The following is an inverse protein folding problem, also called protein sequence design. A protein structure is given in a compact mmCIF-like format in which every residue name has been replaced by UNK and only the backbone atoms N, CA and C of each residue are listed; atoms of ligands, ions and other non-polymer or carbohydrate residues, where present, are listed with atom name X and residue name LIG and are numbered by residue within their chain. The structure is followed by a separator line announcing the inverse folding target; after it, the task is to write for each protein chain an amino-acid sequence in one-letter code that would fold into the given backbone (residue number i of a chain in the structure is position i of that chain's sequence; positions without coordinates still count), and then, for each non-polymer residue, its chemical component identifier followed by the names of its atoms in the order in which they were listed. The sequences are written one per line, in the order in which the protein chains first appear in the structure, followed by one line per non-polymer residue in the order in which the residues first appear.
data_IF_487286689064
#
_entry.id   IF_487286689064
#
_cell.length_a   1.000
_cell.length_b   1.000
_cell.length_c   1.000
_cell.angle_alpha   90.00
_cell.angle_beta   90.00
_cell.angle_gamma   90.00
#
_symmetry.space_group_name_H-M   'P 1'
#
loop_
_entity.id
_entity.type
_entity.pdbx_description
1 polymer ?
#
# COMPACT_ATOMS: atom_id res chain seq x y z
N UNK A 1 -21.26 52.01 -37.11
CA UNK A 1 -21.83 50.50 -36.75
C UNK A 1 -20.52 49.63 -36.20
N UNK A 2 -20.25 50.24 -35.05
CA UNK A 2 -18.92 49.06 -34.90
C UNK A 2 -19.32 47.07 -34.82
N UNK A 3 -18.83 46.32 -35.16
CA UNK A 3 -19.19 45.01 -35.38
C UNK A 3 -18.45 44.43 -33.87
N UNK A 4 -19.25 43.39 -33.21
CA UNK A 4 -18.62 43.42 -32.03
C UNK A 4 -17.68 42.37 -32.02
N UNK A 5 -16.49 42.36 -31.34
CA UNK A 5 -15.25 41.15 -30.99
C UNK A 5 -15.83 40.18 -30.04
N UNK A 6 -16.08 39.11 -30.32
CA UNK A 6 -16.62 37.89 -29.41
C UNK A 6 -14.74 37.36 -28.84
N UNK A 7 -14.11 37.86 -27.98
CA UNK A 7 -13.70 37.21 -27.27
C UNK A 7 -13.79 35.85 -26.86
N UNK A 8 -13.99 34.93 -27.65
CA UNK A 8 -13.67 33.75 -27.41
C UNK A 8 -11.91 32.98 -27.09
N UNK A 9 -11.37 33.00 -26.08
CA UNK A 9 -10.42 32.41 -25.37
C UNK A 9 -10.76 30.84 -25.10
N UNK A 10 -10.33 30.41 -26.04
CA UNK A 10 -10.37 28.77 -26.26
C UNK A 10 -8.65 28.51 -25.77
N UNK A 11 -8.93 27.39 -24.39
CA UNK A 11 -7.67 26.69 -24.48
C UNK A 11 -6.34 27.01 -24.39
N UNK A 12 -5.88 26.72 -23.18
CA UNK A 12 -5.04 25.44 -22.85
C UNK A 12 -4.38 25.45 -21.77
N UNK A 13 -5.06 25.23 -20.50
CA UNK A 13 -4.72 24.74 -19.59
C UNK A 13 -5.07 23.04 -19.62
N UNK A 14 -3.71 22.57 -19.80
CA UNK A 14 -3.75 20.93 -19.77
C UNK A 14 -4.05 20.56 -18.25
N UNK A 15 -5.29 20.73 -17.54
CA UNK A 15 -5.14 19.77 -16.24
C UNK A 15 -5.11 18.41 -16.97
N UNK A 16 -4.07 18.08 -16.69
CA UNK A 16 -3.17 16.45 -17.08
C UNK A 16 -4.15 15.53 -16.47
N UNK A 17 -5.57 15.23 -16.86
CA UNK A 17 -6.71 14.29 -16.86
C UNK A 17 -5.63 12.88 -15.76
N UNK A 18 -5.50 12.73 -14.53
CA UNK A 18 -5.15 12.53 -14.07
C UNK A 18 -5.57 10.46 -13.76
N UNK A 19 -6.76 10.58 -15.07
CA UNK A 19 -7.38 9.31 -15.77
C UNK A 19 -6.44 8.32 -15.96
N UNK A 20 -4.86 8.11 -16.03
CA UNK A 20 -4.25 7.55 -16.90
C UNK A 20 -3.43 6.99 -16.29
N UNK A 21 -2.84 7.48 -14.73
CA UNK A 21 -1.61 7.60 -14.32
C UNK A 21 -1.83 6.24 -13.37
N UNK A 22 -0.28 5.18 -13.81
CA UNK A 22 -0.68 3.49 -13.20
C UNK A 22 0.17 3.88 -11.88
N UNK A 23 -0.57 2.85 -10.75
CA UNK A 23 0.30 3.27 -9.30
C UNK A 23 0.56 1.66 -9.01
N UNK A 24 1.93 1.95 -7.69
CA UNK A 24 2.17 0.16 -7.67
C UNK A 24 2.29 0.84 -6.15
N UNK A 25 1.33 0.04 -5.04
CA UNK A 25 1.30 0.58 -3.73
C UNK A 25 2.03 -0.74 -2.82
N UNK A 26 2.46 -0.45 -2.05
CA UNK A 26 3.25 -1.28 -1.05
C UNK A 26 1.84 -0.73 0.32
N UNK A 27 0.88 -1.61 0.47
CA UNK A 27 -0.43 -1.21 1.75
C UNK A 27 -0.21 -2.13 2.66
N UNK A 28 0.28 -1.45 4.01
CA UNK A 28 -0.15 -2.20 5.06
C UNK A 28 -1.86 -2.59 5.76
N UNK A 29 -1.88 -3.85 5.85
CA UNK A 29 -3.44 -4.04 6.29
C UNK A 29 -3.38 -5.25 7.13
N UNK A 30 -4.50 -5.40 7.62
CA UNK A 30 -4.26 -6.30 8.96
C UNK A 30 -5.36 -7.79 8.51
N UNK A 31 -4.62 -8.85 9.10
CA UNK A 31 -4.98 -10.37 8.65
C UNK A 31 -5.01 -10.98 9.76
N UNK A 32 -6.06 -12.16 9.79
CA UNK A 32 -6.10 -13.22 10.78
C UNK A 32 -4.66 -13.78 10.97
N UNK A 33 -4.36 -14.03 10.14
CA UNK A 33 -2.79 -14.89 10.33
C UNK A 33 -1.95 -13.67 10.30
N UNK A 34 -1.48 -11.99 10.07
CA UNK A 34 -0.74 -11.31 10.74
C UNK A 34 -1.15 -10.03 10.26
N UNK A 35 -1.38 -9.58 11.75
CA UNK A 35 -1.79 -8.14 11.83
C UNK A 35 -1.44 -7.02 11.15
N UNK A 36 -0.29 -7.00 10.52
CA UNK A 36 0.16 -6.11 10.16
C UNK A 36 1.28 -6.54 9.05
N UNK A 37 0.50 -6.49 7.63
CA UNK A 37 0.89 -7.45 6.39
C UNK A 37 1.08 -6.63 5.68
N UNK A 38 2.27 -6.41 5.09
CA UNK A 38 2.33 -5.65 3.64
C UNK A 38 1.89 -6.75 2.41
N UNK A 39 0.67 -6.04 1.51
CA UNK A 39 0.71 -6.41 0.04
C UNK A 39 1.23 -5.23 -1.02
N UNK A 40 1.18 -5.81 -2.20
CA UNK A 40 1.29 -4.90 -3.23
C UNK A 40 0.28 -4.94 -4.15
N UNK A 41 -0.56 -3.81 -4.26
CA UNK A 41 -1.28 -3.00 -4.86
C UNK A 41 -0.95 -2.31 -6.37
N UNK A 42 -1.35 -3.18 -7.85
CA UNK A 42 -1.23 -2.96 -8.99
C UNK A 42 -2.57 -2.08 -9.56
N UNK A 43 -2.67 -1.03 -9.71
CA UNK A 43 -3.68 0.06 -10.41
C UNK A 43 -3.19 1.01 -11.72
N UNK A 44 -4.26 0.66 -12.66
CA UNK A 44 -3.83 1.13 -13.96
C UNK A 44 -5.33 1.10 -15.25
N UNK A 45 -5.54 2.02 -15.55
CA UNK A 45 -6.69 2.21 -16.42
C UNK A 45 -8.28 1.12 -15.76
N UNK A 46 -8.28 1.68 -14.66
CA UNK A 46 -9.83 1.24 -14.10
C UNK A 46 -9.13 -0.33 -13.66
N UNK A 47 -7.90 -0.92 -13.94
CA UNK A 47 -7.86 -2.14 -13.44
C UNK A 47 -6.96 -2.22 -11.70
N UNK A 48 -7.70 -3.26 -10.97
CA UNK A 48 -6.46 -2.79 -9.77
C UNK A 48 -6.94 -4.35 -9.14
N UNK A 49 -5.04 -4.99 -8.92
CA UNK A 49 -4.73 -6.21 -8.72
C UNK A 49 -3.85 -6.07 -7.26
N UNK A 50 -4.78 -6.55 -6.63
CA UNK A 50 -3.70 -6.85 -4.90
C UNK A 50 -3.10 -8.24 -5.24
N UNK A 51 -1.70 -8.44 -4.68
CA UNK A 51 -0.59 -9.24 -4.44
C UNK A 51 -0.42 -9.35 -2.87
N UNK A 52 -0.96 -10.78 -2.60
CA UNK A 52 0.13 -10.97 -0.93
C UNK A 52 0.99 -12.11 -1.15
N UNK A 53 2.01 -12.26 -0.03
CA UNK A 53 2.33 -13.35 -0.40
C UNK A 53 2.39 -13.79 1.08
N UNK A 54 1.57 -15.35 0.83
CA UNK A 54 1.12 -15.95 1.98
C UNK A 54 1.51 -17.22 1.86
N UNK A 55 2.46 -17.89 3.08
CA UNK A 55 3.11 -19.24 3.36
C UNK A 55 3.84 -19.97 1.71
N UNK A 56 4.36 -18.80 1.01
CA UNK A 56 5.23 -18.99 -0.16
C UNK A 56 4.05 -18.80 -1.35
N UNK A 57 3.02 -18.62 -1.15
CA UNK A 57 2.45 -18.80 -2.49
C UNK A 57 1.62 -17.27 -2.73
N UNK A 58 2.13 -16.76 -3.88
CA UNK A 58 1.79 -15.39 -4.02
C UNK A 58 -0.19 -15.61 -4.47
N UNK A 59 -0.71 -14.80 -3.59
CA UNK A 59 -2.27 -15.16 -4.04
C UNK A 59 -2.33 -13.46 -4.65
N UNK A 60 -3.54 -13.63 -5.60
CA UNK A 60 -4.05 -12.90 -6.34
C UNK A 60 -5.54 -12.32 -5.98
N UNK A 61 -5.96 -11.12 -5.87
CA UNK A 61 -7.39 -10.66 -5.68
C UNK A 61 -8.05 -9.56 -6.27
N UNK A 62 -8.73 -9.37 -7.19
CA UNK A 62 -9.53 -7.97 -7.64
C UNK A 62 -10.49 -7.10 -6.33
N UNK A 63 -10.79 -8.01 -5.56
CA UNK A 63 -11.71 -7.27 -4.44
C UNK A 63 -10.80 -6.35 -3.60
N UNK A 64 -11.37 -5.16 -3.50
CA UNK A 64 -11.40 -4.04 -2.34
C UNK A 64 -10.37 -4.86 -1.22
N UNK A 65 -8.90 -4.55 -0.45
CA UNK A 65 -8.59 -4.76 0.25
C UNK A 65 -9.02 -4.40 1.24
N UNK A 66 -9.17 -4.88 2.98
CA UNK A 66 -9.98 -4.88 4.16
C UNK A 66 -9.16 -3.09 4.63
N UNK A 67 -9.44 -2.45 5.48
CA UNK A 67 -8.77 -1.43 6.18
C UNK A 67 -7.51 -1.58 6.06
N UNK A 68 -6.98 -0.29 5.33
CA UNK A 68 -5.51 -0.25 5.40
C UNK A 68 -4.84 0.74 5.90
N UNK A 69 -4.15 0.21 6.74
CA UNK A 69 -3.54 0.83 8.01
C UNK A 69 -2.54 2.21 7.38
N UNK A 70 -2.00 1.57 6.05
CA UNK A 70 -0.48 2.49 5.63
C UNK A 70 -1.04 2.20 4.31
N UNK A 71 0.00 3.11 3.72
CA UNK A 71 0.48 2.89 1.88
C UNK A 71 1.56 3.57 1.62
N UNK A 72 2.34 3.05 0.64
CA UNK A 72 3.64 4.28 -0.13
C UNK A 72 3.37 3.56 -1.58
N UNK A 73 2.85 4.97 -2.09
CA UNK A 73 2.62 4.21 -3.73
C UNK A 73 3.68 5.21 -4.10
N UNK A 74 3.96 4.36 -5.62
CA UNK A 74 4.75 4.98 -6.76
C UNK A 74 3.85 4.88 -8.15
N UNK A 75 4.15 6.02 -8.68
CA UNK A 75 3.49 6.72 -10.23
C UNK A 75 4.61 5.37 -10.99
N UNK A 76 3.45 4.58 -11.96
CA UNK A 76 4.08 4.45 -13.09
C UNK A 76 4.70 4.97 -14.13
N UNK A 77 5.89 4.87 -14.66
CA UNK A 77 6.29 5.98 -15.38
C UNK A 77 5.08 5.89 -16.94
N UNK A 78 4.87 7.00 -17.41
CA UNK A 78 4.09 7.08 -18.80
C UNK A 78 2.92 6.19 -18.63
N UNK A 79 2.67 5.71 -17.84
CA UNK A 79 1.63 4.66 -17.75
C UNK A 79 2.05 3.16 -18.49
N UNK A 80 3.28 2.75 -18.13
CA UNK A 80 4.06 1.88 -19.02
C UNK A 80 4.91 1.38 -17.93
N UNK A 81 5.43 -0.04 -17.89
CA UNK A 81 4.14 -1.31 -18.65
C UNK A 81 3.12 -1.43 -18.44
N UNK A 82 2.54 -2.29 -19.16
CA UNK A 82 0.86 -2.82 -18.58
C UNK A 82 1.24 -3.43 -16.95
N UNK A 83 -0.10 -3.32 -16.56
CA UNK A 83 -0.31 -4.24 -15.06
C UNK A 83 0.30 -6.11 -15.64
N UNK A 84 -0.30 -6.73 -16.42
CA UNK A 84 0.02 -7.56 -16.94
C UNK A 84 1.26 -8.28 -17.18
N UNK A 85 2.14 -7.18 -17.50
CA UNK A 85 3.90 -7.28 -17.70
C UNK A 85 4.35 -6.80 -16.27
N UNK A 86 3.71 -5.86 -15.04
CA UNK A 86 4.37 -5.79 -13.96
C UNK A 86 3.94 -7.23 -12.97
N UNK A 87 3.29 -7.83 -13.19
CA UNK A 87 2.60 -9.39 -12.72
C UNK A 87 3.82 -10.00 -12.73
N UNK A 88 5.03 -10.05 -13.80
CA UNK A 88 5.66 -11.49 -13.99
C UNK A 88 6.81 -10.71 -12.91
N UNK A 89 6.97 -9.57 -12.49
CA UNK A 89 7.97 -9.35 -11.77
C UNK A 89 7.65 -9.82 -9.84
N UNK A 90 6.36 -9.98 -9.74
CA UNK A 90 5.88 -10.06 -8.29
C UNK A 90 6.38 -11.41 -7.51
N UNK A 91 7.08 -12.64 -8.48
CA UNK A 91 7.72 -13.84 -8.21
C UNK A 91 9.25 -13.33 -7.27
N UNK A 92 9.45 -13.12 -6.49
CA UNK A 92 11.20 -13.04 -5.66
C UNK A 92 11.05 -14.43 -5.07
N UNK A 93 12.17 -15.05 -5.87
CA UNK A 93 12.61 -16.10 -4.72
C UNK A 93 13.62 -15.60 -3.36
N UNK A 94 13.25 -16.35 -2.31
CA UNK A 94 13.40 -15.79 -1.17
C UNK A 94 14.93 -16.61 -0.72
N UNK A 95 16.18 -16.59 -0.41
CA UNK A 95 17.26 -17.53 0.26
C UNK A 95 16.84 -17.62 1.58
N UNK A 96 16.75 -18.84 2.27
CA UNK A 96 16.52 -19.35 3.53
C UNK A 96 15.95 -18.30 4.55
N UNK A 97 14.91 -19.22 5.62
CA UNK A 97 13.72 -18.26 6.14
C UNK A 97 13.98 -19.00 7.88
N UNK A 98 13.88 -17.69 8.62
CA UNK A 98 13.40 -17.89 10.23
C UNK A 98 11.31 -18.14 10.04
N UNK A 99 10.79 -19.25 10.66
CA UNK A 99 9.89 -19.86 10.04
C UNK A 99 8.54 -19.10 10.99
N UNK A 100 9.13 -17.75 11.78
CA UNK A 100 8.41 -17.17 13.12
C UNK A 100 7.59 -16.14 12.61
N UNK A 101 8.06 -15.21 11.72
CA UNK A 101 8.09 -13.92 11.61
C UNK A 101 7.33 -13.36 9.97
N UNK A 102 6.22 -12.42 9.52
CA UNK A 102 5.85 -12.42 8.65
C UNK A 102 7.19 -11.89 7.51
N UNK A 103 7.31 -12.79 6.38
CA UNK A 103 8.45 -11.89 5.43
C UNK A 103 7.78 -11.05 4.22
N UNK A 104 7.04 -10.47 4.72
CA UNK A 104 6.22 -9.20 3.55
C UNK A 104 6.92 -8.01 3.69
N UNK A 105 7.41 -7.93 4.55
CA UNK A 105 8.73 -6.55 4.39
C UNK A 105 9.75 -6.84 3.15
N UNK A 106 10.43 -7.47 3.47
CA UNK A 106 11.38 -8.24 2.45
C UNK A 106 11.00 -8.01 1.16
N UNK A 107 9.86 -9.81 0.81
CA UNK A 107 8.91 -9.30 -0.15
C UNK A 107 8.70 -8.15 -1.50
N UNK A 108 7.73 -7.21 -0.39
CA UNK A 108 7.69 -5.72 -0.74
C UNK A 108 8.98 -4.95 -1.13
N UNK A 109 9.49 -5.05 -0.45
CA UNK A 109 11.10 -4.78 -0.91
C UNK A 109 11.64 -5.45 -2.23
N UNK A 110 11.91 -6.29 -2.46
CA UNK A 110 12.22 -7.17 -3.36
C UNK A 110 11.35 -6.88 -4.85
N UNK A 111 10.41 -6.53 -4.45
CA UNK A 111 8.74 -6.31 -5.45
C UNK A 111 9.74 -5.08 -6.64
N UNK A 112 9.50 -3.62 -5.49
CA UNK A 112 9.61 -2.47 -5.35
C UNK A 112 10.77 -2.81 -6.11
N UNK A 113 11.98 -3.16 -5.90
CA UNK A 113 13.02 -2.79 -5.89
C UNK A 113 13.81 -3.63 -7.56
N UNK A 114 12.71 -4.69 -7.95
CA UNK A 114 13.01 -5.08 -9.45
C UNK A 114 12.20 -3.85 -9.99
N UNK A 115 11.05 -3.04 -9.97
CA UNK A 115 10.38 -2.08 -10.35
C UNK A 115 11.18 -0.87 -10.57
N UNK A 116 11.83 -0.46 -9.72
CA UNK A 116 13.49 0.42 -9.96
C UNK A 116 14.08 0.16 -11.08
N UNK A 117 14.48 -1.42 -10.58
CA UNK A 117 15.40 -1.52 -11.49
C UNK A 117 15.43 -1.84 -13.06
N UNK A 118 14.05 -1.75 -13.59
CA UNK A 118 13.42 -2.02 -14.55
C UNK A 118 12.85 -0.70 -15.20
N UNK A 119 13.32 0.29 -14.31
CA UNK A 119 12.91 1.83 -14.48
C UNK A 119 11.06 2.16 -14.73
N UNK A 120 10.65 0.96 -14.11
CA UNK A 120 9.08 1.10 -14.67
C UNK A 120 8.57 1.78 -13.48
N UNK A 121 8.59 2.69 -12.24
CA UNK A 121 8.18 3.73 -11.47
C UNK A 121 9.53 4.77 -11.05
N UNK A 122 8.68 5.64 -10.84
CA UNK A 122 9.27 6.88 -10.35
C UNK A 122 10.13 7.02 -9.31
N UNK A 123 11.36 7.41 -8.93
CA UNK A 123 12.39 7.30 -7.77
C UNK A 123 12.28 7.84 -6.47
N UNK A 124 11.21 8.36 -6.45
CA UNK A 124 10.26 8.68 -5.29
C UNK A 124 8.61 8.40 -5.07
N UNK A 125 8.48 8.04 -3.61
CA UNK A 125 6.80 7.62 -3.37
C UNK A 125 6.40 9.28 -3.89
N UNK A 126 4.77 8.82 -3.96
CA UNK A 126 3.69 9.59 -4.20
C UNK A 126 3.45 10.53 -2.85
N UNK A 127 4.41 9.74 -1.21
CA UNK A 127 4.02 10.97 -0.33
C UNK A 127 5.89 11.14 -0.08
N UNK A 128 6.63 11.15 -0.88
CA UNK A 128 8.23 11.69 -0.82
C UNK A 128 8.84 10.70 0.20
N UNK A 129 8.83 9.58 0.10
CA UNK A 129 9.45 8.60 0.80
C UNK A 129 10.75 7.72 -0.49
N UNK A 130 12.00 7.79 -0.91
CA UNK A 130 12.85 7.64 -1.93
C UNK A 130 13.24 6.04 -1.31
N UNK A 131 13.95 5.06 -2.59
CA UNK A 131 14.35 3.88 -2.79
C UNK A 131 15.32 3.49 -1.39
N UNK A 132 16.10 4.27 -1.13
CA UNK A 132 17.11 4.15 -0.12
C UNK A 132 16.63 4.40 1.27
N UNK A 133 14.80 4.52 1.22
CA UNK A 133 14.58 4.67 2.90
C UNK A 133 13.25 4.25 2.91
N UNK A 134 13.13 3.25 1.94
CA UNK A 134 11.31 2.47 1.60
C UNK A 134 11.85 1.30 2.41
N UNK A 135 12.98 0.76 2.92
CA UNK A 135 12.84 -0.77 4.06
C UNK A 135 12.66 -0.31 5.40
N UNK A 136 13.34 0.78 5.28
CA UNK A 136 13.28 1.37 7.04
C UNK A 136 11.72 2.22 7.30
N UNK A 137 11.40 2.77 6.60
CA UNK A 137 9.33 3.29 6.10
C UNK A 137 9.11 1.76 6.58
N UNK A 138 9.15 0.83 5.89
CA UNK A 138 8.17 -0.28 5.27
C UNK A 138 8.52 -1.10 6.95
N UNK A 139 9.10 -1.23 7.54
CA UNK A 139 9.79 -1.46 9.07
C UNK A 139 8.89 -1.26 9.93
N UNK A 140 9.80 0.84 10.16
CA UNK A 140 8.97 1.63 11.27
C UNK A 140 7.48 1.37 11.17
N UNK A 141 6.65 1.64 9.71
CA UNK A 141 4.96 1.63 9.61
C UNK A 141 4.44 0.48 10.11
N UNK A 142 5.47 -0.92 10.07
CA UNK A 142 5.05 -2.21 10.23
C UNK A 142 5.02 -2.52 11.82
N UNK A 143 6.13 -1.74 11.87
CA UNK A 143 5.98 -1.89 13.94
C UNK A 143 5.41 -1.15 14.65
N UNK A 144 4.80 0.22 14.38
CA UNK A 144 4.35 1.47 14.40
C UNK A 144 3.11 0.80 14.25
N UNK A 145 2.51 0.24 13.81
CA UNK A 145 0.66 -0.71 13.82
C UNK A 145 0.85 -1.57 14.61
N UNK A 146 1.84 -3.00 15.10
CA UNK A 146 1.69 -3.46 15.39
C UNK A 146 1.41 -3.07 17.36
N UNK A 147 2.39 -1.90 17.49
CA UNK A 147 2.35 -1.15 19.04
C UNK A 147 0.83 -0.56 18.89
N UNK A 148 0.76 0.08 18.35
CA UNK A 148 -1.23 0.46 17.95
C UNK A 148 -2.03 -0.45 18.20
N UNK A 149 -2.16 -1.92 17.89
CA UNK A 149 -2.81 -2.54 18.16
C UNK A 149 -2.52 -3.07 19.28
N UNK A 150 -1.17 -3.35 19.99
CA UNK A 150 -1.20 -4.02 21.05
C UNK A 150 -1.57 -2.63 22.57
N UNK A 151 -1.53 -1.59 22.15
CA UNK A 151 -2.10 -0.78 23.53
C UNK A 151 -3.62 -0.66 23.17
N UNK A 152 -4.13 -0.76 21.85
CA UNK A 152 -5.90 -1.02 21.65
C UNK A 152 -6.37 -1.95 22.52
N UNK A 153 -5.54 -3.29 22.49
CA UNK A 153 -5.92 -4.34 23.10
C UNK A 153 -5.74 -4.58 24.72
N UNK A 154 -4.60 -3.72 25.11
CA UNK A 154 -4.84 -3.60 26.39
C UNK A 154 -5.63 -2.60 26.64
N UNK A 155 -6.19 -1.73 26.33
CA UNK A 155 -7.40 -0.77 26.53
C UNK A 155 -8.53 -1.22 26.54
N UNK A 156 -8.89 -2.14 26.16
CA UNK A 156 -10.49 -2.76 25.75
C UNK A 156 -10.25 -3.59 27.01
N UNK A 157 -8.87 -4.53 27.57
CA UNK A 157 -8.95 -5.48 28.45
C UNK A 157 -9.31 -4.76 30.13
N UNK A 158 -8.51 -3.45 29.96
CA UNK A 158 -8.42 -2.68 31.40
C UNK A 158 -10.32 -1.84 31.51
N UNK A 159 -11.03 -1.43 30.26
CA UNK A 159 -12.14 -1.22 30.06
C UNK A 159 -12.76 -2.27 30.37
N UNK A 160 -12.74 -3.42 30.02
CA UNK A 160 -13.66 -4.78 30.28
C UNK A 160 -13.38 -5.10 31.88
N UNK A 161 -12.51 -5.09 32.48
CA UNK A 161 -11.71 -4.99 33.84
C UNK A 161 -12.37 -4.32 34.72
N UNK A 162 -12.39 -2.32 34.32
CA UNK A 162 -13.40 -1.94 35.34
C UNK A 162 -14.63 -2.04 35.10
N UNK A 163 -15.47 -1.99 34.08
CA UNK A 163 -16.36 -2.35 34.23
C UNK A 163 -17.48 -3.45 35.10
N UNK A 164 -16.04 -4.62 35.54
CA UNK A 164 -16.41 -5.81 36.08
C UNK A 164 -16.73 -5.64 37.41
N UNK A 165 -15.65 -4.99 37.78
CA UNK A 165 -15.25 -3.98 39.46
C UNK A 165 -16.37 -3.25 39.65
N UNK A 166 -16.76 -2.81 38.91
CA UNK A 166 -18.12 -1.43 38.69
C UNK A 166 -19.31 -2.27 39.48
N UNK A 167 -19.70 -3.37 38.73
CA UNK A 167 -21.11 -4.57 38.66
C UNK A 167 -21.22 -4.91 40.20
N UNK A 168 -19.78 -5.18 41.43
CA UNK A 168 -20.00 -5.85 43.01
C UNK A 168 -20.15 -4.47 43.80
N UNK A 169 -20.65 -3.63 43.18
CA UNK A 169 -20.86 -2.39 44.46
C UNK A 169 -22.34 -1.96 44.40
N UNK A 170 -23.39 -3.09 44.03
CA UNK A 170 -24.72 -2.65 44.38
C UNK A 170 -25.27 -4.15 45.21
N UNK A 171 -25.09 -3.67 46.42
CA UNK A 171 -25.78 -4.28 47.39
C UNK A 171 -26.97 -3.26 48.32
#
# INVERSE_FOLDING_TARGET
MGTMYQDTVDQDTTVRSTMGEGLIEAKLISREYCLSHWVITLSQSGQCINADLSKNVIRYSRSPLPEVISSIGFRIKDAQPPIDDLMKNLWVPFVKRPREFCDCVHWVLGVISIYFACDCIETVSTTGISKDYLVHELDRRQVDALIRLQILALSDVRVHQELWQSGDQVQ
#
